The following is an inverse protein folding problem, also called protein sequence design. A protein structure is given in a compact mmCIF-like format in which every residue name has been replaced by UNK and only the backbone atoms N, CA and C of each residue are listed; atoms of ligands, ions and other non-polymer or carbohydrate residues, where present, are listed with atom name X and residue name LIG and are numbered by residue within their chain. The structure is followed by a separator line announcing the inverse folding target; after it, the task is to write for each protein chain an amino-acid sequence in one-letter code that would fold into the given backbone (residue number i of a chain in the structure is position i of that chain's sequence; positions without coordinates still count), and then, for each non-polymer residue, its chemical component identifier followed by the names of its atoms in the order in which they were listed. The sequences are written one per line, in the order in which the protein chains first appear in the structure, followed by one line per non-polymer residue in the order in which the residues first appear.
data_IF_835832242696
#
_entry.id   IF_835832242696
#
_cell.length_a   1.000
_cell.length_b   1.000
_cell.length_c   1.000
_cell.angle_alpha   90.00
_cell.angle_beta   90.00
_cell.angle_gamma   90.00
#
_symmetry.space_group_name_H-M   'P 1'
#
loop_
_entity.id
_entity.type
_entity.pdbx_description
1 polymer ?
#
# COMPACT_ATOMS: atom_id res chain seq x y z
N UNK A 1 38.67 24.94 -5.73
CA UNK A 1 37.80 23.49 -5.43
C UNK A 1 36.34 23.83 -5.11
N UNK A 2 35.97 23.53 -6.28
CA UNK A 2 34.28 23.93 -6.40
C UNK A 2 33.74 22.59 -6.25
N UNK A 3 33.19 21.64 -5.12
CA UNK A 3 32.62 20.84 -4.68
C UNK A 3 31.52 21.11 -5.50
N UNK A 4 31.16 20.13 -6.61
CA UNK A 4 30.04 19.67 -6.98
C UNK A 4 29.43 18.92 -6.46
N UNK A 5 28.16 20.21 -5.80
CA UNK A 5 26.85 19.59 -4.98
C UNK A 5 26.35 18.55 -6.43
N UNK A 6 26.44 16.58 -5.30
CA UNK A 6 25.95 15.86 -6.07
C UNK A 6 24.86 15.95 -5.78
N UNK A 7 23.87 17.19 -7.01
CA UNK A 7 22.05 17.18 -6.94
C UNK A 7 22.15 16.02 -7.63
N UNK A 8 21.97 14.39 -7.10
CA UNK A 8 21.63 13.43 -7.62
C UNK A 8 20.10 13.56 -8.73
N UNK A 9 20.24 13.55 -10.11
CA UNK A 9 19.09 14.12 -11.06
C UNK A 9 18.15 12.58 -10.76
N UNK A 10 16.90 12.82 -10.06
CA UNK A 10 15.68 12.19 -11.13
C UNK A 10 15.11 12.53 -10.19
N UNK A 11 13.98 13.34 -10.44
CA UNK A 11 12.71 13.82 -9.90
C UNK A 11 12.30 12.33 -9.15
N UNK A 12 12.19 12.75 -7.98
CA UNK A 12 11.96 12.28 -6.47
C UNK A 12 11.15 10.82 -6.45
N UNK A 13 12.05 9.85 -6.84
CA UNK A 13 11.63 8.51 -7.10
C UNK A 13 10.73 7.99 -6.21
N UNK A 14 10.42 6.73 -6.27
CA UNK A 14 9.87 5.51 -5.34
C UNK A 14 10.57 5.36 -3.81
N UNK A 15 11.75 5.47 -4.36
CA UNK A 15 13.30 5.78 -3.12
C UNK A 15 12.77 6.79 -1.99
N UNK A 16 12.17 8.16 -2.25
CA UNK A 16 12.51 9.17 -1.76
C UNK A 16 11.39 9.22 -0.55
N UNK A 17 9.78 8.42 -0.92
CA UNK A 17 8.78 7.94 -0.28
C UNK A 17 8.86 7.87 0.91
N UNK A 18 8.52 8.63 2.19
CA UNK A 18 7.99 7.76 3.56
C UNK A 18 7.07 8.88 3.64
N UNK A 19 6.27 7.80 4.87
CA UNK A 19 5.09 8.19 5.69
C UNK A 19 5.45 8.56 7.01
N UNK A 20 6.17 8.61 7.55
CA UNK A 20 7.59 9.68 8.41
C UNK A 20 7.26 10.71 7.52
N UNK A 21 7.85 11.03 6.77
CA UNK A 21 8.07 12.33 6.28
C UNK A 21 6.31 12.86 5.80
N UNK A 22 5.40 11.96 4.99
CA UNK A 22 4.43 12.67 5.07
C UNK A 22 3.63 13.33 6.23
N UNK A 23 4.06 12.87 7.95
CA UNK A 23 3.23 12.79 9.12
C UNK A 23 3.67 14.08 9.69
N UNK A 24 4.80 14.69 8.93
CA UNK A 24 5.52 16.21 9.29
C UNK A 24 5.18 16.97 8.40
N UNK A 25 5.01 16.41 7.05
CA UNK A 25 4.50 17.36 6.31
C UNK A 25 3.46 18.19 6.58
N UNK A 26 3.74 20.17 5.95
CA UNK A 26 2.28 20.83 6.24
C UNK A 26 1.35 20.71 5.01
N UNK A 27 1.60 20.07 4.39
CA UNK A 27 0.66 20.16 3.41
C UNK A 27 0.61 18.43 3.00
N UNK A 28 0.23 17.67 4.44
CA UNK A 28 -0.11 15.95 3.79
C UNK A 28 -1.32 15.51 3.50
N UNK A 29 -2.26 16.71 3.21
CA UNK A 29 -3.88 16.88 3.22
C UNK A 29 -3.32 16.18 1.63
N UNK A 30 -2.82 16.55 1.01
CA UNK A 30 -2.44 16.73 -0.13
C UNK A 30 -2.05 14.70 -0.54
N UNK A 31 -1.84 14.35 0.33
CA UNK A 31 -0.95 12.49 0.05
C UNK A 31 -2.17 11.62 0.23
N UNK A 32 -2.82 10.80 -0.77
CA UNK A 32 -3.80 10.00 -0.63
C UNK A 32 -3.31 9.13 0.33
N UNK A 33 -3.91 8.65 1.13
CA UNK A 33 -4.06 7.58 2.34
C UNK A 33 -2.83 8.08 3.76
N UNK A 34 -2.80 9.22 3.78
CA UNK A 34 -2.42 9.99 4.87
C UNK A 34 -3.46 9.51 6.53
N UNK A 35 -4.54 9.83 6.43
CA UNK A 35 -5.33 9.73 7.26
C UNK A 35 -5.00 7.72 7.67
N UNK A 36 -4.63 6.99 6.93
CA UNK A 36 -4.02 5.61 7.49
C UNK A 36 -2.97 5.33 7.53
N UNK A 37 -2.24 6.01 6.66
CA UNK A 37 -0.64 5.75 7.05
C UNK A 37 0.46 6.56 7.90
N UNK A 38 -0.09 7.79 7.54
CA UNK A 38 1.00 8.88 8.65
C UNK A 38 -0.23 10.02 9.65
N UNK A 39 -0.83 8.90 10.20
CA UNK A 39 -1.98 9.26 11.48
C UNK A 39 -1.08 10.38 12.64
N UNK A 40 -1.99 11.56 12.53
CA UNK A 40 -1.24 12.52 13.31
C UNK A 40 -2.10 13.13 14.37
N UNK A 41 -2.29 13.50 15.58
CA UNK A 41 -2.99 13.90 16.55
C UNK A 41 -3.67 13.08 17.53
N UNK A 42 -4.44 13.65 18.67
CA UNK A 42 -5.33 12.85 19.70
C UNK A 42 -5.69 12.21 18.89
N UNK A 43 -6.87 12.14 17.88
CA UNK A 43 -7.92 11.54 17.44
C UNK A 43 -7.38 9.96 16.82
N UNK A 44 -6.04 9.25 16.50
CA UNK A 44 -5.36 8.50 16.42
C UNK A 44 -4.75 7.85 17.15
N UNK A 45 -4.25 8.50 18.66
CA UNK A 45 -4.10 7.97 20.01
C UNK A 45 -4.60 6.86 20.60
N UNK A 46 -3.69 5.77 20.75
CA UNK A 46 -4.69 4.84 21.09
C UNK A 46 -5.74 3.91 20.43
N UNK A 47 -5.79 4.19 19.04
CA UNK A 47 -6.95 3.32 17.85
C UNK A 47 -5.99 2.60 16.99
N UNK A 48 -6.47 1.33 16.90
CA UNK A 48 -6.17 0.90 15.66
C UNK A 48 -7.29 1.19 14.49
N UNK A 49 -6.51 2.17 13.78
CA UNK A 49 -6.85 2.04 12.52
C UNK A 49 -7.15 1.41 11.23
N UNK A 50 -6.00 0.19 11.66
CA UNK A 50 -6.10 -0.76 10.26
C UNK A 50 -6.50 -1.93 11.19
N UNK A 51 -7.77 -1.99 11.69
CA UNK A 51 -8.47 -2.91 12.34
C UNK A 51 -9.29 -4.18 11.21
N UNK A 52 -9.58 -3.17 10.37
CA UNK A 52 -10.44 -3.80 9.05
C UNK A 52 -9.16 -4.70 8.15
N UNK A 53 -7.85 -4.56 8.72
CA UNK A 53 -7.42 -5.77 7.75
C UNK A 53 -6.42 -7.02 8.66
N UNK A 54 -6.88 -6.90 9.78
CA UNK A 54 -6.75 -8.12 10.95
C UNK A 54 -7.52 -9.40 10.16
N UNK A 55 -6.31 -10.32 10.47
CA UNK A 55 -6.46 -11.33 10.03
C UNK A 55 -5.78 -11.77 8.56
N UNK A 56 -5.67 -10.61 7.68
CA UNK A 56 -5.27 -10.66 6.31
C UNK A 56 -3.38 -11.28 6.27
N UNK A 57 -2.94 -11.12 7.05
CA UNK A 57 -1.88 -11.62 7.58
C UNK A 57 -1.26 -12.56 7.63
N UNK A 58 -2.32 -13.66 7.86
CA UNK A 58 -2.47 -15.00 8.47
C UNK A 58 -1.48 -15.57 6.61
N UNK A 59 -1.17 -16.78 7.22
CA UNK A 59 -0.09 -17.02 6.03
C UNK A 59 -1.21 -18.22 5.39
N UNK A 60 -1.84 -19.13 5.89
CA UNK A 60 -3.11 -20.05 5.99
C UNK A 60 -4.17 -19.01 5.15
N UNK A 61 -4.48 -17.90 5.32
CA UNK A 61 -5.63 -16.87 4.60
C UNK A 61 -5.01 -16.42 3.48
N UNK A 62 -3.44 -16.34 2.98
CA UNK A 62 -3.25 -16.25 1.94
C UNK A 62 -3.13 -16.95 1.05
N UNK A 63 -2.84 -18.47 1.29
CA UNK A 63 -2.83 -19.45 0.93
C UNK A 63 -4.28 -19.90 0.03
N UNK A 64 -5.38 -20.03 1.22
CA UNK A 64 -6.51 -20.27 0.92
C UNK A 64 -7.26 -19.16 0.01
N UNK A 65 -7.15 -17.72 0.08
CA UNK A 65 -7.31 -17.03 -1.07
C UNK A 65 -6.63 -17.34 -2.07
N UNK A 66 -5.52 -17.48 -2.14
CA UNK A 66 -4.60 -17.73 -3.58
C UNK A 66 -5.37 -19.03 -4.23
N UNK A 67 -5.56 -19.90 -3.69
CA UNK A 67 -6.65 -21.25 -4.06
C UNK A 67 -7.71 -20.80 -4.72
N UNK A 68 -8.56 -19.62 -4.27
CA UNK A 68 -9.97 -19.44 -4.57
C UNK A 68 -10.03 -18.85 -5.54
N UNK A 69 -8.76 -17.53 -5.91
CA UNK A 69 -8.61 -17.17 -6.98
C UNK A 69 -8.02 -17.70 -8.13
N UNK A 70 -7.22 -18.72 -7.96
CA UNK A 70 -7.27 -20.14 -9.34
C UNK A 70 -7.88 -20.80 -9.50
N UNK A 71 -9.04 -20.96 -8.69
CA UNK A 71 -10.48 -22.34 -9.08
C UNK A 71 -11.17 -21.18 -9.83
N UNK A 72 -11.48 -20.28 -9.05
CA UNK A 72 -12.19 -19.37 -10.37
C UNK A 72 -12.04 -18.83 -11.44
N UNK A 73 -10.54 -18.51 -11.97
CA UNK A 73 -9.51 -18.19 -12.79
C UNK A 73 -9.84 -19.43 -13.85
N UNK A 74 -9.91 -20.77 -13.19
CA UNK A 74 -9.77 -21.64 -14.34
C UNK A 74 -11.61 -22.57 -14.59
N UNK A 75 -12.63 -21.82 -13.40
CA UNK A 75 -14.16 -22.46 -13.90
C UNK A 75 -14.37 -20.93 -15.26
N UNK A 76 -13.91 -20.20 -14.75
CA UNK A 76 -14.02 -18.45 -16.16
C UNK A 76 -13.69 -19.10 -17.57
N UNK A 77 -12.20 -19.76 -17.39
CA UNK A 77 -11.56 -20.54 -18.97
C UNK A 77 -12.11 -22.16 -19.14
N UNK A 78 -13.16 -22.64 -18.29
CA UNK A 78 -14.15 -23.74 -19.15
C UNK A 78 -15.35 -22.96 -19.36
N UNK A 79 -15.87 -22.33 -19.02
CA UNK A 79 -16.85 -21.35 -19.15
C UNK A 79 -16.88 -20.64 -20.56
N UNK A 80 -15.74 -19.79 -21.17
CA UNK A 80 -15.29 -19.56 -22.35
C UNK A 80 -15.48 -20.55 -22.97
N UNK A 81 -14.78 -21.70 -22.70
CA UNK A 81 -14.19 -23.24 -23.64
C UNK A 81 -16.20 -23.60 -24.02
N UNK A 82 -16.62 -23.62 -23.18
CA UNK A 82 -17.78 -24.27 -23.53
C UNK A 82 -18.81 -23.03 -24.45
N UNK A 83 -18.55 -22.03 -24.58
CA UNK A 83 -19.38 -21.00 -25.22
C UNK A 83 -18.65 -20.89 -26.74
N UNK A 84 -17.24 -21.54 -27.07
CA UNK A 84 -16.48 -21.50 -28.21
C UNK A 84 -17.21 -22.84 -28.99
#
# INVERSE_FOLDING_TARGET
MQEGSNRGGTRGGQADFSWEIVREDKQRDHYLGNSVHAPKGRWAEGRDIQWYNRGHHDKEDRESRRKEIMDVKQAEREAMERML
#
